data_IF_898894352388
#
_entry.id   IF_898894352388
#
_cell.length_a   1.000
_cell.length_b   1.000
_cell.length_c   1.000
_cell.angle_alpha   90.00
_cell.angle_beta   90.00
_cell.angle_gamma   90.00
#
_symmetry.space_group_name_H-M   'P 1'
#
loop_
_entity.id
_entity.type
_entity.pdbx_description
1 polymer ?
#
# COMPACT_ATOMS: atom_id res chain seq x y z
N UNK A 1 95.79 2.78 -41.94
CA UNK A 1 94.85 2.57 -40.68
C UNK A 1 94.08 3.64 -40.04
N UNK A 2 92.63 3.11 -40.33
CA UNK A 2 91.32 3.54 -40.16
C UNK A 2 91.50 3.46 -37.92
N UNK A 3 91.56 4.50 -37.15
CA UNK A 3 91.55 4.41 -35.90
C UNK A 3 90.42 3.62 -35.24
N UNK A 4 90.31 2.89 -34.59
CA UNK A 4 89.30 2.03 -33.36
C UNK A 4 88.15 3.44 -32.67
N UNK A 5 88.17 5.06 -33.33
CA UNK A 5 87.44 5.93 -32.96
C UNK A 5 86.27 6.06 -33.90
N UNK A 6 86.70 5.44 -35.23
CA UNK A 6 85.84 5.88 -36.32
C UNK A 6 84.54 4.78 -36.17
N UNK A 7 85.27 3.46 -36.28
CA UNK A 7 84.15 2.09 -35.51
C UNK A 7 83.32 2.39 -34.38
N UNK A 8 84.14 2.97 -33.64
CA UNK A 8 83.07 3.16 -32.00
C UNK A 8 81.89 4.29 -32.74
N UNK A 9 82.62 5.13 -33.23
CA UNK A 9 80.66 6.47 -33.22
C UNK A 9 80.30 6.00 -34.80
N UNK A 10 80.65 4.62 -35.46
CA UNK A 10 79.54 4.42 -36.34
C UNK A 10 78.83 3.47 -35.81
N UNK A 11 79.47 2.50 -34.93
CA UNK A 11 78.75 1.66 -33.87
C UNK A 11 77.35 2.42 -33.11
N UNK A 12 77.86 3.69 -32.75
CA UNK A 12 76.87 4.36 -31.54
C UNK A 12 75.69 4.91 -32.15
N UNK A 13 76.55 5.65 -33.86
CA UNK A 13 75.40 6.02 -34.90
C UNK A 13 74.28 4.94 -35.34
N UNK A 14 74.49 3.59 -35.59
CA UNK A 14 73.82 2.82 -35.79
C UNK A 14 72.68 1.80 -34.69
N UNK A 15 73.26 1.90 -33.58
CA UNK A 15 72.48 1.78 -32.21
C UNK A 15 71.72 3.07 -31.98
N UNK A 16 72.01 3.93 -31.94
CA UNK A 16 70.86 5.55 -31.97
C UNK A 16 70.24 5.12 -32.73
N UNK A 17 70.12 4.85 -34.01
CA UNK A 17 68.94 3.98 -35.30
C UNK A 17 67.97 3.73 -34.83
N UNK A 18 68.41 2.30 -34.45
CA UNK A 18 68.03 1.12 -34.15
C UNK A 18 66.88 1.70 -32.89
N UNK A 19 67.62 2.24 -31.79
CA UNK A 19 66.92 2.41 -30.90
C UNK A 19 66.01 3.46 -31.30
N UNK A 20 65.95 4.66 -31.59
CA UNK A 20 64.91 5.30 -32.80
C UNK A 20 63.58 4.69 -33.54
N UNK A 21 64.36 3.55 -34.22
CA UNK A 21 63.07 2.91 -35.06
C UNK A 21 62.57 2.30 -34.03
N UNK A 22 63.10 1.51 -33.26
CA UNK A 22 62.26 0.47 -31.97
C UNK A 22 61.37 1.32 -31.30
N UNK A 23 61.52 2.47 -31.02
CA UNK A 23 60.58 3.39 -30.84
C UNK A 23 59.45 4.07 -31.11
N UNK A 24 59.57 4.40 -32.51
CA UNK A 24 58.81 4.68 -33.40
C UNK A 24 57.41 3.81 -33.19
N UNK A 25 58.16 2.46 -33.35
CA UNK A 25 57.40 1.04 -33.55
C UNK A 25 56.35 0.74 -32.35
N UNK A 26 57.13 0.98 -31.69
CA UNK A 26 56.50 1.28 -30.23
C UNK A 26 55.45 2.18 -30.04
N UNK A 27 55.70 3.29 -30.39
CA UNK A 27 54.81 4.60 -30.37
C UNK A 27 53.41 4.23 -31.46
N UNK A 28 53.70 3.54 -32.40
CA UNK A 28 52.68 2.99 -33.52
C UNK A 28 51.81 2.08 -32.79
N UNK A 29 52.37 1.13 -32.14
CA UNK A 29 51.40 0.48 -31.86
C UNK A 29 50.74 0.60 -30.60
N UNK A 30 51.16 1.54 -29.64
CA UNK A 30 50.55 2.24 -28.35
C UNK A 30 49.24 3.48 -29.24
N UNK A 31 49.39 3.77 -30.21
CA UNK A 31 48.62 4.75 -31.16
C UNK A 31 47.41 4.03 -31.51
N UNK A 32 48.12 2.80 -32.10
CA UNK A 32 46.52 1.90 -32.59
C UNK A 32 45.73 1.20 -31.68
N UNK A 33 46.98 0.92 -30.13
CA UNK A 33 45.81 0.17 -28.67
C UNK A 33 44.79 1.14 -28.63
N UNK A 34 44.94 2.47 -28.58
CA UNK A 34 44.61 3.31 -28.31
C UNK A 34 43.24 3.82 -29.02
N UNK A 35 43.41 3.89 -29.97
CA UNK A 35 42.31 4.24 -31.00
C UNK A 35 41.26 3.26 -31.10
N UNK A 36 42.02 1.83 -31.43
CA UNK A 36 40.84 0.61 -31.07
C UNK A 36 39.99 0.85 -29.68
N UNK A 37 41.15 0.74 -28.44
CA UNK A 37 39.68 1.34 -27.09
C UNK A 37 38.81 2.68 -27.01
N UNK A 38 39.35 3.58 -27.76
CA UNK A 38 38.18 4.49 -28.08
C UNK A 38 37.70 4.14 -29.06
N UNK A 39 37.52 4.03 -30.20
CA UNK A 39 36.33 3.21 -31.08
C UNK A 39 35.37 2.68 -30.04
N UNK A 40 35.58 1.48 -29.92
CA UNK A 40 35.11 0.09 -28.73
C UNK A 40 34.30 1.18 -28.09
N UNK A 41 34.84 2.03 -27.14
CA UNK A 41 34.06 2.91 -26.32
C UNK A 41 32.99 3.44 -26.66
N UNK A 42 33.29 4.20 -27.60
CA UNK A 42 32.36 5.37 -27.82
C UNK A 42 31.13 4.28 -29.25
N UNK A 43 31.31 3.24 -29.19
CA UNK A 43 30.13 1.98 -30.22
C UNK A 43 29.50 1.79 -28.98
N UNK A 44 29.88 1.33 -27.74
CA UNK A 44 29.07 0.92 -26.96
C UNK A 44 28.47 1.74 -25.76
N UNK A 45 28.68 3.10 -25.50
CA UNK A 45 28.33 4.39 -24.86
C UNK A 45 26.98 4.93 -26.44
N UNK A 46 26.97 4.06 -27.25
CA UNK A 46 26.26 4.94 -28.01
C UNK A 46 25.17 4.03 -28.26
N UNK A 47 25.52 2.75 -28.15
CA UNK A 47 24.06 1.58 -27.49
C UNK A 47 23.48 2.14 -26.39
N UNK A 48 24.24 1.96 -25.28
CA UNK A 48 23.62 2.72 -24.08
C UNK A 48 22.83 4.01 -24.27
N UNK A 49 23.22 4.94 -25.27
CA UNK A 49 22.71 5.70 -25.19
C UNK A 49 21.23 5.52 -26.35
N UNK A 50 21.11 5.15 -26.60
CA UNK A 50 20.06 4.29 -28.25
C UNK A 50 19.04 3.76 -27.15
N UNK A 51 19.69 3.03 -25.56
CA UNK A 51 18.78 2.23 -24.95
C UNK A 51 18.02 3.05 -23.42
N UNK A 52 18.67 3.95 -23.77
CA UNK A 52 18.33 4.56 -21.82
C UNK A 52 19.36 5.93 -22.67
N UNK A 53 18.69 7.46 -22.81
CA UNK A 53 19.36 7.95 -22.97
C UNK A 53 19.63 9.36 -21.66
N UNK A 54 18.76 8.76 -21.19
CA UNK A 54 18.73 9.70 -19.24
C UNK A 54 19.87 8.79 -18.66
N UNK A 55 20.02 7.57 -18.29
CA UNK A 55 20.74 7.07 -18.02
C UNK A 55 22.31 6.93 -18.36
N UNK A 56 22.17 7.35 -19.65
CA UNK A 56 23.67 7.18 -20.73
C UNK A 56 24.17 8.48 -20.34
N UNK A 57 24.19 10.02 -19.89
CA UNK A 57 23.84 11.12 -20.03
C UNK A 57 25.73 11.31 -19.19
N UNK A 58 25.26 10.51 -18.20
CA UNK A 58 26.57 10.73 -17.33
C UNK A 58 27.71 10.00 -17.54
N UNK A 59 27.02 8.91 -18.47
CA UNK A 59 28.51 7.91 -19.34
C UNK A 59 29.10 8.27 -20.16
N UNK A 60 28.09 9.16 -21.22
CA UNK A 60 28.89 10.23 -22.20
C UNK A 60 29.55 11.27 -21.79
N UNK A 61 29.12 12.27 -21.08
CA UNK A 61 29.98 12.96 -20.53
C UNK A 61 31.33 12.61 -19.52
N UNK A 62 31.41 11.44 -19.66
CA UNK A 62 32.83 11.05 -19.08
C UNK A 62 33.59 10.51 -19.86
N UNK A 63 32.73 10.11 -20.96
CA UNK A 63 33.80 9.06 -21.80
C UNK A 63 33.76 10.48 -22.93
N UNK A 64 33.31 11.74 -23.43
CA UNK A 64 33.74 12.79 -24.14
C UNK A 64 34.88 13.46 -23.22
N UNK A 65 35.39 13.24 -22.41
CA UNK A 65 37.01 14.08 -21.33
C UNK A 65 38.23 12.93 -22.05
N UNK A 66 37.25 11.80 -21.89
CA UNK A 66 38.71 10.80 -22.35
C UNK A 66 38.72 11.03 -23.87
N UNK A 67 37.98 10.98 -24.87
CA UNK A 67 38.14 11.04 -25.99
C UNK A 67 38.95 12.17 -26.37
N UNK A 68 38.49 13.70 -26.51
CA UNK A 68 39.25 15.16 -26.18
C UNK A 68 40.63 14.26 -25.68
N UNK A 69 40.96 13.59 -24.52
CA UNK A 69 42.59 13.54 -24.00
C UNK A 69 43.05 12.66 -24.97
N UNK A 70 42.53 11.38 -25.64
CA UNK A 70 42.97 10.86 -26.69
C UNK A 70 43.20 11.17 -28.06
N UNK A 71 42.46 11.83 -28.49
CA UNK A 71 42.60 13.22 -29.98
C UNK A 71 43.21 13.93 -29.67
N UNK A 72 43.76 14.39 -28.58
CA UNK A 72 44.84 15.49 -28.16
C UNK A 72 46.12 14.23 -28.10
N UNK A 73 46.25 13.34 -27.75
CA UNK A 73 47.62 12.39 -27.54
C UNK A 73 47.59 11.57 -28.95
N UNK A 74 46.93 11.48 -30.04
CA UNK A 74 46.59 11.64 -31.12
C UNK A 74 47.38 12.17 -32.21
N UNK A 75 47.14 13.30 -31.78
CA UNK A 75 47.42 14.95 -32.46
C UNK A 75 49.24 14.56 -32.22
N UNK A 76 49.08 14.84 -30.96
CA UNK A 76 50.62 15.08 -30.10
C UNK A 76 52.09 13.76 -31.17
N UNK A 77 51.35 12.77 -31.19
CA UNK A 77 51.84 11.60 -32.12
C UNK A 77 52.21 11.73 -33.16
N UNK A 78 51.31 12.63 -34.02
CA UNK A 78 51.77 12.88 -35.46
C UNK A 78 52.43 13.33 -35.46
N UNK A 79 52.19 14.46 -34.65
CA UNK A 79 52.91 15.64 -34.02
C UNK A 79 54.54 15.39 -34.27
N UNK A 80 54.94 14.20 -33.83
CA UNK A 80 56.39 13.76 -33.33
C UNK A 80 56.93 12.74 -34.37
N UNK A 81 55.87 12.05 -34.98
CA UNK A 81 55.83 11.48 -36.37
C UNK A 81 56.95 12.28 -37.51
N UNK A 82 55.85 13.79 -37.97
CA UNK A 82 56.36 14.49 -38.51
C UNK A 82 57.43 15.39 -38.69
N UNK A 83 57.82 15.32 -37.19
CA UNK A 83 58.99 16.15 -36.55
C UNK A 83 60.40 15.20 -36.43
N UNK A 84 60.10 14.24 -36.39
CA UNK A 84 61.30 13.02 -36.59
C UNK A 84 61.11 12.11 -37.43
N UNK A 85 61.52 12.58 -38.96
CA UNK A 85 61.66 11.40 -39.87
C UNK A 85 62.99 10.48 -39.82
N UNK A 86 62.99 9.62 -38.55
CA UNK A 86 63.63 8.68 -38.77
C UNK A 86 64.09 7.51 -39.94
N UNK A 87 63.72 8.31 -41.34
CA UNK A 87 64.14 7.50 -42.17
C UNK A 87 65.40 8.18 -43.32
N UNK A 88 65.40 9.11 -42.41
CA UNK A 88 66.72 10.13 -43.08
C UNK A 88 68.13 9.49 -42.85
N UNK A 89 68.72 9.29 -43.64
CA UNK A 89 70.46 8.93 -43.70
C UNK A 89 71.15 9.96 -43.45
N UNK A 90 70.80 10.96 -43.13
CA UNK A 90 71.80 12.52 -43.00
C UNK A 90 71.76 12.85 -41.26
N UNK A 91 71.20 12.34 -40.65
CA UNK A 91 70.95 12.58 -38.82
C UNK A 91 71.89 11.93 -38.12
N UNK A 92 72.22 13.03 -37.33
CA UNK A 92 73.65 12.89 -36.34
C UNK A 92 73.00 11.73 -35.14
N UNK A 93 73.75 11.08 -34.22
CA UNK A 93 73.79 10.63 -32.90
C UNK A 93 72.83 11.08 -32.28
N UNK A 94 73.08 12.47 -32.07
CA UNK A 94 72.01 13.41 -31.20
C UNK A 94 71.02 13.31 -31.49
N UNK A 95 70.16 13.76 -32.69
CA UNK A 95 69.17 13.60 -33.89
C UNK A 95 68.51 12.25 -33.20
N UNK A 96 68.88 11.25 -33.31
CA UNK A 96 68.18 9.63 -33.23
C UNK A 96 68.02 9.69 -31.66
N UNK A 97 68.94 10.19 -30.62
CA UNK A 97 68.08 9.97 -29.76
C UNK A 97 67.71 11.48 -28.69
N UNK A 98 67.27 12.10 -29.80
CA UNK A 98 65.96 13.74 -29.00
C UNK A 98 64.61 12.73 -29.85
N UNK A 99 64.84 11.88 -31.32
CA UNK A 99 63.43 11.87 -31.90
C UNK A 99 62.98 10.54 -31.22
N UNK A 100 64.42 9.40 -30.32
CA UNK A 100 63.79 8.50 -29.47
C UNK A 100 63.06 8.85 -27.94
N UNK A 101 63.81 10.01 -27.75
CA UNK A 101 62.93 10.77 -26.34
C UNK A 101 61.19 10.68 -26.68
N UNK A 102 61.46 11.65 -28.02
CA UNK A 102 60.07 12.12 -27.91
C UNK A 102 59.32 10.99 -28.12
N UNK A 103 59.58 9.99 -29.33
CA UNK A 103 58.89 8.70 -29.08
C UNK A 103 58.30 7.96 -28.00
N UNK A 104 59.29 7.74 -27.14
CA UNK A 104 59.06 6.79 -25.09
C UNK A 104 58.25 7.80 -24.82
N UNK A 105 58.31 9.07 -24.54
CA UNK A 105 57.52 10.00 -24.34
C UNK A 105 56.22 9.95 -24.80
N UNK A 106 55.68 10.18 -26.05
CA UNK A 106 54.16 9.54 -26.71
C UNK A 106 53.76 8.18 -26.60
N UNK A 107 54.64 7.67 -26.25
CA UNK A 107 54.44 5.97 -26.27
C UNK A 107 54.07 5.87 -24.59
N UNK A 108 54.74 6.87 -23.84
CA UNK A 108 53.97 6.52 -22.42
C UNK A 108 52.77 7.23 -21.96
N UNK A 109 52.37 8.79 -23.09
CA UNK A 109 51.59 9.34 -23.02
C UNK A 109 50.21 8.49 -23.19
N UNK A 110 50.23 7.81 -24.56
CA UNK A 110 49.01 6.88 -25.06
C UNK A 110 48.90 5.63 -24.45
N UNK A 111 49.66 4.94 -23.86
CA UNK A 111 49.66 4.00 -23.18
C UNK A 111 48.72 4.48 -21.61
N UNK A 112 49.28 5.40 -21.07
CA UNK A 112 48.24 6.13 -20.00
C UNK A 112 46.88 6.39 -20.42
N UNK A 113 46.43 7.08 -21.54
CA UNK A 113 44.94 7.25 -22.45
C UNK A 113 44.69 6.47 -22.31
N UNK A 114 45.11 4.69 -22.88
CA UNK A 114 44.61 3.44 -22.99
C UNK A 114 44.05 3.20 -21.73
N UNK A 115 44.86 3.22 -20.90
CA UNK A 115 45.07 2.21 -19.65
C UNK A 115 43.81 2.95 -19.16
N UNK A 116 43.30 4.36 -18.68
CA UNK A 116 42.48 5.11 -18.56
C UNK A 116 40.66 4.66 -19.36
N UNK A 117 41.09 4.44 -20.59
CA UNK A 117 39.79 4.13 -21.63
C UNK A 117 39.65 2.98 -20.96
N UNK A 118 40.96 2.00 -20.53
CA UNK A 118 40.21 0.49 -20.64
C UNK A 118 39.67 0.66 -19.13
N UNK A 119 40.52 1.38 -17.98
CA UNK A 119 39.50 1.70 -16.79
C UNK A 119 37.87 1.86 -16.90
N UNK A 120 37.34 2.44 -17.98
CA UNK A 120 36.43 3.47 -17.94
C UNK A 120 35.14 2.21 -18.95
N UNK A 121 35.94 1.47 -19.63
CA UNK A 121 35.36 0.38 -20.17
C UNK A 121 34.40 -0.96 -19.21
N UNK A 122 36.14 -1.23 -18.19
CA UNK A 122 35.87 -1.62 -17.15
C UNK A 122 34.56 -1.22 -16.20
N UNK A 123 34.38 -0.18 -15.77
CA UNK A 123 33.31 0.43 -15.18
C UNK A 123 32.02 0.44 -15.88
N UNK A 124 31.66 0.28 -17.50
CA UNK A 124 31.02 0.35 -18.43
C UNK A 124 30.12 -0.75 -18.03
N UNK A 125 30.84 -2.02 -18.39
CA UNK A 125 30.78 -3.46 -18.93
C UNK A 125 29.72 -3.64 -17.79
N UNK A 126 29.48 -3.30 -16.33
CA UNK A 126 28.52 -4.16 -15.54
C UNK A 126 26.90 -3.51 -15.90
N UNK A 127 27.21 -1.73 -16.47
CA UNK A 127 25.62 -1.50 -16.90
C UNK A 127 24.87 -1.73 -17.97
N UNK A 128 25.99 -2.24 -18.79
CA UNK A 128 26.22 -3.11 -20.47
C UNK A 128 25.10 -4.51 -19.79
N UNK A 129 26.17 -5.08 -18.93
CA UNK A 129 25.67 -6.14 -18.24
C UNK A 129 23.40 -6.07 -18.04
N UNK A 130 23.82 -5.15 -17.28
CA UNK A 130 22.01 -4.61 -16.76
C UNK A 130 21.05 -4.77 -17.80
N UNK A 131 21.39 -3.36 -18.69
CA UNK A 131 20.84 -3.11 -19.79
C UNK A 131 20.11 -4.66 -20.49
N UNK A 132 21.34 -5.39 -21.14
CA UNK A 132 20.95 -6.77 -21.85
C UNK A 132 20.46 -7.27 -21.21
N UNK A 133 20.25 -7.49 -19.46
CA UNK A 133 19.42 -8.59 -19.04
C UNK A 133 18.06 -7.68 -18.69
N UNK A 134 18.04 -6.64 -18.92
CA UNK A 134 16.63 -5.85 -18.84
C UNK A 134 15.83 -6.24 -20.29
N UNK A 135 16.74 -5.89 -21.43
CA UNK A 135 16.09 -6.18 -22.85
C UNK A 135 15.65 -7.63 -22.78
N UNK A 136 16.46 -8.45 -22.12
CA UNK A 136 15.54 -10.14 -21.80
C UNK A 136 14.42 -10.11 -21.13
N UNK A 137 14.24 -9.30 -20.57
CA UNK A 137 12.75 -9.60 -19.46
C UNK A 137 11.78 -8.04 -20.49
N UNK A 138 12.01 -7.65 -21.04
CA UNK A 138 11.11 -6.13 -21.16
C UNK A 138 9.94 -7.24 -22.24
N UNK A 139 10.24 -7.99 -23.67
CA UNK A 139 8.95 -8.62 -23.95
C UNK A 139 8.51 -9.63 -23.44
N UNK A 140 8.56 -10.24 -22.11
CA UNK A 140 7.46 -11.38 -21.87
C UNK A 140 6.76 -10.45 -20.84
N UNK A 141 7.49 -9.13 -20.16
CA UNK A 141 6.69 -8.04 -19.44
C UNK A 141 5.44 -7.29 -20.44
N UNK A 142 5.98 -6.95 -21.43
CA UNK A 142 4.98 -6.60 -22.60
C UNK A 142 3.74 -7.24 -22.86
N UNK A 143 4.25 -8.65 -23.22
CA UNK A 143 2.95 -9.69 -23.32
C UNK A 143 2.09 -9.58 -22.43
N UNK A 144 2.90 -9.84 -21.15
CA UNK A 144 2.03 -10.25 -19.73
C UNK A 144 0.82 -8.99 -19.07
N UNK A 145 1.43 -7.76 -19.51
CA UNK A 145 1.19 -6.77 -19.62
C UNK A 145 -0.52 -6.31 -20.63
N UNK A 146 -0.18 -7.08 -21.95
CA UNK A 146 -1.55 -7.07 -22.80
C UNK A 146 -2.18 -7.65 -22.49
N UNK A 147 -1.72 -9.22 -22.14
CA UNK A 147 -2.51 -10.40 -22.24
C UNK A 147 -3.49 -9.99 -21.05
N UNK A 148 -3.06 -8.83 -20.47
CA UNK A 148 -4.35 -8.70 -18.93
C UNK A 148 -4.87 -7.87 -19.23
N UNK A 149 -4.31 -6.68 -19.93
CA UNK A 149 -5.59 -5.73 -20.76
C UNK A 149 -6.39 -6.29 -21.35
N UNK A 150 -6.10 -7.47 -22.19
CA UNK A 150 -7.62 -8.06 -23.40
C UNK A 150 -8.14 -8.86 -22.29
N UNK A 151 -7.99 -9.52 -20.95
CA UNK A 151 -8.52 -10.09 -19.92
C UNK A 151 -9.49 -9.18 -19.13
N UNK A 152 -8.88 -8.05 -18.99
CA UNK A 152 -9.96 -7.16 -17.93
C UNK A 152 -10.93 -6.62 -19.45
N UNK A 153 -10.75 -6.15 -20.70
CA UNK A 153 -11.53 -6.21 -21.67
C UNK A 153 -12.77 -6.92 -21.60
N UNK A 154 -12.56 -8.35 -21.99
CA UNK A 154 -13.45 -9.33 -21.94
C UNK A 154 -14.42 -9.26 -20.65
N UNK A 155 -13.44 -9.50 -18.95
CA UNK A 155 -14.03 -9.33 -18.15
C UNK A 155 -15.55 -8.18 -17.80
N UNK A 156 -14.96 -6.45 -18.78
CA UNK A 156 -15.33 -5.84 -18.53
C UNK A 156 -16.68 -5.96 -19.39
N UNK A 157 -16.50 -6.38 -20.44
CA UNK A 157 -17.85 -7.03 -21.95
C UNK A 157 -18.31 -7.91 -21.25
N UNK A 158 -17.91 -8.84 -20.36
CA UNK A 158 -19.18 -9.56 -20.02
C UNK A 158 -19.92 -8.94 -18.76
N UNK A 159 -19.25 -7.75 -17.61
CA UNK A 159 -20.10 -7.40 -16.92
C UNK A 159 -21.04 -6.43 -17.51
N UNK A 160 -21.21 -6.08 -18.24
CA UNK A 160 -21.83 -5.01 -19.55
C UNK A 160 -22.89 -5.97 -20.06
N UNK A 161 -22.27 -6.76 -20.51
CA UNK A 161 -23.76 -7.98 -20.88
C UNK A 161 -24.33 -8.66 -19.94
N UNK A 162 -23.66 -8.34 -18.92
CA UNK A 162 -24.69 -9.32 -17.86
C UNK A 162 -25.72 -7.99 -17.31
N UNK A 163 -25.76 -6.72 -18.15
CA UNK A 163 -26.01 -5.11 -17.57
C UNK A 163 -25.84 -4.65 -16.12
N UNK A 164 -24.54 -4.80 -16.01
CA UNK A 164 -23.76 -4.20 -14.90
C UNK A 164 -23.47 -2.81 -15.54
N UNK A 165 -23.25 -2.05 -14.61
CA UNK A 165 -22.50 -0.84 -14.60
C UNK A 165 -20.67 -0.88 -13.91
N UNK A 166 -20.08 -0.68 -15.47
CA UNK A 166 -18.75 -1.30 -15.10
C UNK A 166 -18.33 0.05 -15.04
N UNK A 167 -18.12 1.43 -15.18
CA UNK A 167 -17.58 2.46 -15.52
C UNK A 167 -16.46 2.33 -14.27
N UNK A 168 -16.20 2.09 -13.49
CA UNK A 168 -15.11 2.25 -12.72
C UNK A 168 -13.83 1.15 -12.86
N UNK A 169 -13.94 -0.15 -13.90
CA UNK A 169 -13.04 -0.53 -14.23
C UNK A 169 -13.01 -0.14 -15.41
N UNK A 170 -14.13 0.27 -16.08
CA UNK A 170 -13.37 0.76 -17.26
C UNK A 170 -12.75 1.88 -17.05
N UNK A 171 -12.73 3.23 -16.10
CA UNK A 171 -12.05 3.91 -16.36
C UNK A 171 -10.71 3.69 -15.26
N UNK A 172 -10.60 2.65 -14.52
CA UNK A 172 -8.80 1.77 -14.36
C UNK A 172 -8.12 1.18 -15.52
N UNK A 173 -8.83 0.34 -16.33
CA UNK A 173 -8.36 -0.03 -17.46
C UNK A 173 -8.30 1.02 -18.77
N UNK A 174 -9.18 2.03 -18.66
CA UNK A 174 -8.31 3.14 -19.59
C UNK A 174 -7.07 4.00 -19.18
N UNK A 175 -6.93 3.62 -17.86
CA UNK A 175 -5.30 4.22 -17.82
C UNK A 175 -4.12 3.58 -17.79
N UNK A 176 -4.43 2.14 -17.63
CA UNK A 176 -3.78 0.98 -18.33
C UNK A 176 -3.15 1.40 -19.42
N UNK A 177 -4.44 1.12 -20.61
CA UNK A 177 -4.53 1.50 -22.40
C UNK A 177 -3.91 2.80 -22.24
N UNK A 178 -3.78 3.47 -21.77
CA UNK A 178 -3.04 5.06 -21.88
C UNK A 178 -1.39 4.51 -22.17
N UNK A 179 -1.13 4.37 -20.87
CA UNK A 179 0.64 3.94 -20.37
C UNK A 179 1.05 2.32 -21.83
N UNK A 180 -0.10 1.71 -21.87
CA UNK A 180 0.54 0.84 -22.73
C UNK A 180 0.79 1.11 -24.02
N UNK A 181 -0.34 2.03 -24.61
CA UNK A 181 -0.13 3.22 -25.98
C UNK A 181 0.68 4.00 -25.81
N UNK A 182 1.79 4.59 -24.58
CA UNK A 182 2.96 5.16 -24.35
C UNK A 182 4.15 4.27 -24.38
N UNK A 183 4.27 3.34 -24.08
CA UNK A 183 5.07 2.02 -23.93
C UNK A 183 5.23 1.29 -25.83
N UNK A 184 3.95 1.30 -26.29
CA UNK A 184 4.33 0.83 -27.87
C UNK A 184 4.79 2.33 -28.61
N UNK A 185 4.86 3.25 -27.94
CA UNK A 185 5.67 4.58 -29.11
C UNK A 185 7.36 4.32 -29.26
N UNK A 186 7.47 4.73 -30.04
CA UNK A 186 9.22 4.73 -30.59
C UNK A 186 10.22 4.63 -29.01
N UNK A 187 10.80 4.64 -28.75
CA UNK A 187 11.66 5.45 -27.93
C UNK A 187 11.42 4.40 -26.75
N UNK A 188 9.91 3.59 -26.46
CA UNK A 188 9.37 3.64 -25.36
C UNK A 188 8.99 4.98 -24.59
N UNK A 189 8.49 5.50 -25.57
CA UNK A 189 7.98 6.78 -24.98
C UNK A 189 9.56 6.91 -24.51
N UNK A 190 10.09 7.40 -24.50
CA UNK A 190 11.59 8.11 -23.82
C UNK A 190 11.55 8.10 -22.58
N UNK A 191 11.13 6.31 -22.15
CA UNK A 191 11.08 6.45 -20.27
C UNK A 191 12.54 5.29 -20.20
N UNK A 192 13.39 5.16 -20.86
CA UNK A 192 14.23 4.23 -21.14
C UNK A 192 13.98 2.93 -20.62
N UNK A 193 14.72 1.83 -20.65
CA UNK A 193 14.80 0.66 -20.08
C UNK A 193 13.57 0.15 -19.07
N UNK A 194 14.67 0.65 -17.92
CA UNK A 194 13.84 0.89 -16.28
C UNK A 194 12.79 1.14 -16.67
N UNK A 195 12.41 2.27 -16.70
CA UNK A 195 11.53 3.21 -16.98
C UNK A 195 10.20 1.87 -17.71
N UNK A 196 10.35 1.93 -18.96
CA UNK A 196 9.74 0.85 -19.67
C UNK A 196 9.02 -0.31 -18.77
N UNK A 197 10.12 -0.83 -17.87
CA UNK A 197 9.93 -2.28 -17.44
C UNK A 197 8.78 -1.57 -16.13
N UNK A 198 8.75 -0.52 -15.36
CA UNK A 198 7.86 -0.34 -14.20
C UNK A 198 6.89 0.18 -14.85
N UNK A 199 6.84 0.59 -15.97
CA UNK A 199 5.59 1.30 -17.05
C UNK A 199 4.95 -0.29 -17.26
N UNK A 200 5.37 -1.01 -17.80
CA UNK A 200 4.62 -2.42 -18.01
C UNK A 200 4.31 -3.51 -16.81
N UNK A 201 4.74 -3.45 -15.70
CA UNK A 201 4.07 -4.02 -14.33
C UNK A 201 3.01 -2.78 -14.17
N UNK A 202 2.99 -2.02 -13.88
CA UNK A 202 2.01 -0.68 -13.42
C UNK A 202 1.08 -0.99 -14.83
N UNK A 203 0.69 -1.64 -15.86
CA UNK A 203 -0.31 -2.13 -17.11
C UNK A 203 -0.43 -3.14 -16.32
N UNK A 204 0.16 -3.75 -16.00
CA UNK A 204 -0.47 -5.70 -15.74
C UNK A 204 -0.91 -5.29 -14.29
N UNK A 205 -0.33 -4.89 -13.13
CA UNK A 205 -1.52 -4.42 -12.08
C UNK A 205 -2.82 -3.92 -11.88
N UNK A 206 -3.07 -2.83 -12.82
CA UNK A 206 -4.33 -2.41 -12.96
C UNK A 206 -5.29 -2.54 -13.93
N UNK A 207 -4.40 -3.62 -15.03
CA UNK A 207 -5.64 -4.15 -15.36
C UNK A 207 -6.33 -5.52 -15.08
N UNK A 208 -5.32 -6.26 -13.55
CA UNK A 208 -5.63 -6.91 -13.25
C UNK A 208 -6.80 -6.19 -12.04
N UNK A 209 -6.50 -5.51 -11.26
CA UNK A 209 -7.18 -4.77 -10.76
C UNK A 209 -8.53 -4.51 -11.32
N UNK A 210 -8.51 -4.10 -12.28
CA UNK A 210 -9.96 -3.62 -13.52
C UNK A 210 -10.80 -5.10 -13.76
N UNK A 211 -10.04 -6.06 -14.14
CA UNK A 211 -10.52 -7.16 -14.15
C UNK A 211 -11.15 -8.06 -12.98
N UNK A 212 -10.23 -7.89 -11.88
CA UNK A 212 -11.10 -8.34 -10.87
C UNK A 212 -12.46 -7.25 -10.26
N UNK A 213 -12.43 -6.53 -10.08
CA UNK A 213 -13.41 -5.25 -10.08
C UNK A 213 -14.84 -5.75 -11.14
N UNK A 214 -14.51 -5.83 -12.08
CA UNK A 214 -15.57 -6.38 -13.20
C UNK A 214 -15.75 -7.51 -12.52
N UNK A 215 -15.38 -8.73 -12.80
CA UNK A 215 -15.48 -10.13 -12.05
C UNK A 215 -16.71 -10.19 -10.96
N UNK A 216 -16.56 -9.09 -9.86
CA UNK A 216 -17.03 -9.06 -8.63
C UNK A 216 -18.53 -8.74 -8.63
N UNK A 217 -18.87 -7.57 -10.04
CA UNK A 217 -19.81 -7.08 -10.09
C UNK A 217 -21.19 -7.72 -10.27
N UNK A 218 -21.18 -8.84 -11.05
CA UNK A 218 -22.44 -9.78 -10.90
C UNK A 218 -23.20 -10.60 -9.39
N UNK A 219 -21.78 -10.66 -8.66
CA UNK A 219 -22.12 -11.08 -7.36
C UNK A 219 -22.36 -10.34 -5.98
N UNK A 220 -21.82 -8.81 -6.37
CA UNK A 220 -22.45 -7.47 -5.98
C UNK A 220 -24.08 -7.32 -6.14
N UNK A 221 -24.60 -7.46 -7.30
CA UNK A 221 -26.07 -7.27 -8.07
C UNK A 221 -26.52 -8.35 -6.94
N UNK A 222 -26.10 -9.78 -6.77
CA UNK A 222 -26.95 -10.99 -6.79
C UNK A 222 -27.01 -10.57 -4.99
N UNK A 223 -25.68 -10.53 -4.42
CA UNK A 223 -25.88 -10.05 -2.85
C UNK A 223 -27.05 -8.81 -2.34
N UNK A 224 -27.16 -7.70 -3.44
CA UNK A 224 -28.07 -6.73 -3.12
C UNK A 224 -29.61 -6.81 -3.06
N UNK A 225 -29.30 -7.52 -4.87
CA UNK A 225 -31.20 -8.28 -4.76
C UNK A 225 -31.82 -9.00 -3.44
N UNK A 226 -31.16 -10.02 -3.25
CA UNK A 226 -31.15 -11.02 -1.88
C UNK A 226 -31.57 -10.09 -0.80
N UNK A 227 -30.32 -9.03 -0.63
CA UNK A 227 -30.69 -8.34 0.74
C UNK A 227 -32.19 -6.97 0.69
N UNK A 228 -32.25 -6.70 -0.42
CA UNK A 228 -33.33 -5.96 -0.96
C UNK A 228 -34.68 -6.71 -0.28
N UNK A 229 -34.82 -7.80 -1.21
CA UNK A 229 -35.57 -8.71 -0.98
C UNK A 229 -36.08 -9.14 0.59
N UNK A 230 -35.03 -8.90 1.02
CA UNK A 230 -35.04 -9.56 2.33
C UNK A 230 -35.34 -8.45 3.61
N UNK A 231 -35.17 -6.87 3.43
CA UNK A 231 -35.12 -6.06 3.85
C UNK A 231 -36.65 -5.61 3.62
N UNK A 232 -37.16 -5.92 2.71
CA UNK A 232 -38.77 -5.45 2.12
C UNK A 232 -39.80 -6.67 3.10
N UNK A 233 -39.17 -7.53 3.23
CA UNK A 233 -39.90 -8.55 4.12
C UNK A 233 -40.10 -7.64 5.75
N UNK A 234 -38.57 -7.42 5.85
CA UNK A 234 -38.28 -7.01 7.29
C UNK A 234 -38.69 -5.87 7.30
N UNK A 235 -39.30 -4.87 7.05
CA UNK A 235 -39.85 -3.55 7.01
C UNK A 235 -41.27 -3.82 7.47
N UNK A 236 -42.24 -4.75 6.96
CA UNK A 236 -43.60 -5.38 7.82
C UNK A 236 -43.50 -6.06 8.71
N UNK A 237 -42.27 -6.72 9.19
CA UNK A 237 -41.86 -7.74 10.36
C UNK A 237 -41.96 -6.39 11.42
N UNK A 238 -41.19 -4.95 11.01
CA UNK A 238 -41.11 -3.74 12.29
C UNK A 238 -42.41 -3.27 11.95
N UNK A 239 -42.72 -2.66 11.08
CA UNK A 239 -44.24 -2.24 11.17
C UNK A 239 -45.33 -2.87 12.08
N UNK A 240 -45.56 -3.73 12.20
CA UNK A 240 -46.44 -5.13 12.96
C UNK A 240 -46.05 -5.04 13.87
N UNK A 241 -44.81 -4.02 14.81
CA UNK A 241 -44.21 -4.13 15.79
C UNK A 241 -45.32 -3.18 16.90
N UNK A 242 -45.83 -1.72 15.65
CA UNK A 242 -46.48 -0.94 16.30
C UNK A 242 -47.65 -0.96 16.93
N UNK A 243 -48.58 -1.74 16.44
CA UNK A 243 -49.54 -2.40 17.59
C UNK A 243 -49.43 -3.04 18.59
N UNK A 244 -49.03 -4.21 18.99
CA UNK A 244 -47.96 -4.34 20.10
C UNK A 244 -47.50 -2.95 20.96
N UNK A 245 -46.81 -2.54 20.31
CA UNK A 245 -46.18 -1.35 20.91
C UNK A 245 -47.19 -0.32 21.40
N UNK A 246 -48.22 0.14 20.80
CA UNK A 246 -49.09 1.34 21.48
C UNK A 246 -49.99 0.63 22.72
N UNK A 247 -50.47 -0.57 22.56
CA UNK A 247 -50.95 -1.58 23.80
C UNK A 247 -50.23 -1.60 24.59
N UNK A 248 -49.03 -2.09 24.43
CA UNK A 248 -47.78 -1.91 25.76
C UNK A 248 -47.89 -0.68 26.47
N UNK A 249 -47.75 0.44 25.60
CA UNK A 249 -47.90 2.41 25.82
C UNK A 249 -48.67 2.46 26.77
N UNK A 250 -50.06 1.49 26.16
CA UNK A 250 -51.43 1.92 27.11
C UNK A 250 -51.28 1.63 28.55
N UNK A 251 -50.81 0.33 29.10
CA UNK A 251 -50.32 -0.65 29.87
C UNK A 251 -49.39 0.32 30.88
N UNK A 252 -49.08 0.64 30.15
CA UNK A 252 -47.54 1.78 30.65
C UNK A 252 -48.17 3.26 31.50
N UNK A 253 -49.12 3.32 30.70
CA UNK A 253 -49.69 4.93 31.01
C UNK A 253 -50.69 4.74 32.04
N UNK A 254 -51.86 3.58 32.13
CA UNK A 254 -52.48 3.21 33.19
C UNK A 254 -51.82 2.86 34.35
N UNK A 255 -51.07 1.83 33.91
CA UNK A 255 -50.73 0.99 35.64
C UNK A 255 -49.66 1.35 36.18
N UNK A 256 -48.92 2.45 35.89
CA UNK A 256 -47.41 2.68 36.38
C UNK A 256 -47.04 4.06 36.73
N UNK A 257 -46.22 4.65 37.58
CA UNK A 257 -45.66 6.04 37.11
C UNK A 257 -44.83 6.64 36.16
N UNK A 258 -45.36 7.84 36.02
CA UNK A 258 -44.48 8.34 35.19
C UNK A 258 -42.89 8.06 34.64
N UNK A 259 -41.98 8.11 36.08
CA UNK A 259 -40.92 7.86 35.64
C UNK A 259 -40.57 6.44 35.25
N UNK A 260 -41.49 5.46 34.79
CA UNK A 260 -41.17 3.99 34.46
C UNK A 260 -41.27 4.43 32.74
N UNK A 261 -42.66 5.25 32.61
CA UNK A 261 -42.41 5.13 30.76
C UNK A 261 -42.39 6.81 29.97
N UNK A 262 -41.70 7.86 30.61
CA UNK A 262 -41.34 8.93 30.06
C UNK A 262 -40.69 8.88 28.78
N UNK A 263 -39.50 8.37 29.30
CA UNK A 263 -38.30 7.73 28.40
C UNK A 263 -38.70 7.12 26.83
N UNK A 264 -40.05 6.27 27.00
CA UNK A 264 -40.59 5.86 25.93
C UNK A 264 -41.83 6.64 25.28
N UNK A 265 -42.06 7.82 25.74
CA UNK A 265 -42.51 8.67 25.33
C UNK A 265 -42.52 8.86 23.53
N UNK A 266 -43.39 8.89 22.67
CA UNK A 266 -43.33 9.20 21.40
C UNK A 266 -42.60 7.69 20.93
N UNK A 267 -42.67 6.46 21.35
CA UNK A 267 -42.10 5.34 20.92
C UNK A 267 -42.63 5.06 19.46
N UNK A 268 -44.46 4.86 19.38
CA UNK A 268 -45.24 4.40 18.85
C UNK A 268 -44.74 5.10 17.07
N UNK A 269 -44.76 6.41 17.40
CA UNK A 269 -44.58 7.71 16.27
C UNK A 269 -43.36 7.69 15.92
N UNK A 270 -41.99 7.18 16.56
CA UNK A 270 -40.57 6.95 16.10
C UNK A 270 -40.81 6.23 15.03
N UNK A 271 -41.42 4.63 16.09
CA UNK A 271 -41.42 3.95 15.09
C UNK A 271 -41.90 3.87 13.43
N UNK A 272 -42.96 4.17 13.84
CA UNK A 272 -44.11 4.65 12.71
C UNK A 272 -42.72 5.44 11.25
N UNK A 273 -42.22 6.65 11.91
CA UNK A 273 -41.40 7.70 11.44
C UNK A 273 -39.78 6.62 10.85
N UNK A 274 -39.64 6.25 11.40
CA UNK A 274 -38.25 5.19 11.06
C UNK A 274 -39.13 3.79 9.99
N UNK A 275 -40.31 3.44 10.45
CA UNK A 275 -40.29 2.46 8.80
C UNK A 275 -40.58 3.11 7.42
N UNK A 276 -41.27 4.61 7.91
CA UNK A 276 -41.45 5.20 6.32
C UNK A 276 -40.02 5.66 5.87
N UNK A 277 -39.21 6.35 6.67
CA UNK A 277 -37.92 6.54 6.43
C UNK A 277 -37.22 5.51 5.70
N UNK A 278 -37.15 3.65 6.29
CA UNK A 278 -37.06 2.78 6.04
C UNK A 278 -37.25 2.44 4.28
N UNK A 279 -39.22 2.99 4.52
CA UNK A 279 -39.75 2.42 2.80
C UNK A 279 -38.82 3.41 1.52
N UNK A 280 -39.12 4.54 1.77
CA UNK A 280 -38.09 5.39 1.16
C UNK A 280 -37.18 5.12 0.69
N UNK A 281 -36.17 4.45 1.85
CA UNK A 281 -34.56 4.32 1.47
C UNK A 281 -34.36 2.94 0.55
N UNK A 282 -35.24 2.07 1.21
CA UNK A 282 -35.49 1.02 0.02
C UNK A 282 -36.11 1.16 -1.56
N UNK A 283 -36.53 2.56 -1.43
CA UNK A 283 -37.44 2.93 -2.83
C UNK A 283 -36.42 3.10 -3.64
N UNK A 284 -35.73 4.06 -3.11
CA UNK A 284 -33.78 4.30 -3.67
C UNK A 284 -33.04 3.39 -4.12
N UNK A 285 -33.12 2.51 -3.54
CA UNK A 285 -32.30 1.25 -3.20
C UNK A 285 -32.89 0.52 -4.70
N UNK A 286 -34.07 0.43 -4.86
CA UNK A 286 -34.50 -0.07 -5.70
C UNK A 286 -34.66 0.51 -7.34
N UNK A 287 -34.65 1.99 -7.13
CA UNK A 287 -34.40 2.82 -8.27
C UNK A 287 -32.95 2.40 -9.05
N UNK A 288 -31.73 2.58 -7.81
CA UNK A 288 -30.54 2.23 -8.15
C UNK A 288 -30.29 0.85 -8.79
N UNK A 289 -30.80 0.29 -8.28
CA UNK A 289 -30.90 -1.49 -8.58
C UNK A 289 -31.48 -1.72 -10.16
N UNK A 290 -32.60 -0.60 -10.68
CA UNK A 290 -32.86 -0.31 -11.97
C UNK A 290 -32.17 0.15 -13.10
N UNK A 291 -30.73 0.90 -12.23
CA UNK A 291 -30.10 1.74 -13.37
C UNK A 291 -28.46 1.05 -13.22
N UNK A 292 -28.81 -0.51 -12.45
CA UNK A 292 -27.86 -0.76 -12.57
C UNK A 292 -26.43 -0.27 -11.32
N UNK A 293 -26.84 0.58 -10.22
CA UNK A 293 -26.14 1.28 -9.63
C UNK A 293 -25.81 0.88 -8.53
N UNK A 294 -25.33 -0.49 -8.49
CA UNK A 294 -25.15 -1.58 -7.23
C UNK A 294 -24.49 -1.03 -6.12
N UNK A 295 -23.50 0.06 -6.25
CA UNK A 295 -22.67 0.64 -5.02
C UNK A 295 -23.71 1.69 -4.39
N UNK A 296 -24.74 2.65 -5.02
CA UNK A 296 -25.42 3.22 -4.27
C UNK A 296 -27.04 2.23 -3.76
N UNK A 297 -27.33 1.40 -4.60
CA UNK A 297 -28.21 0.61 -4.17
C UNK A 297 -27.91 0.03 -2.78
N UNK A 298 -26.60 -0.65 -2.53
CA UNK A 298 -25.94 -1.32 -1.34
C UNK A 298 -26.04 0.03 -0.34
N UNK A 299 -25.65 1.30 -0.57
CA UNK A 299 -25.22 2.55 0.52
C UNK A 299 -27.05 2.71 1.14
N UNK A 300 -27.90 2.77 0.31
CA UNK A 300 -29.63 3.34 0.28
C UNK A 300 -30.17 2.00 1.12
N UNK A 301 -29.58 0.76 1.05
CA UNK A 301 -29.86 -0.60 1.87
C UNK A 301 -29.65 -0.66 3.42
N UNK A 302 -27.97 0.11 3.21
CA UNK A 302 -27.26 0.14 4.68
C UNK A 302 -28.24 0.88 5.63
N UNK A 303 -28.54 2.04 5.18
CA UNK A 303 -29.50 3.31 5.75
C UNK A 303 -30.84 2.78 6.52
N UNK A 304 -31.52 1.91 5.02
CA UNK A 304 -32.65 1.38 5.81
C UNK A 304 -32.74 0.35 6.63
N UNK A 305 -31.38 -0.68 6.66
CA UNK A 305 -31.66 -1.50 7.61
C UNK A 305 -31.10 -0.77 9.17
N UNK A 306 -30.48 0.35 9.25
CA UNK A 306 -29.98 1.12 10.39
C UNK A 306 -31.41 1.06 10.67
N UNK A 307 -32.09 2.22 10.43
CA UNK A 307 -33.62 2.49 10.34
C UNK A 307 -34.51 1.60 10.95
N UNK A 308 -34.52 0.74 10.23
CA UNK A 308 -35.29 -0.78 10.41
C UNK A 308 -34.74 -1.21 12.18
N UNK A 309 -33.13 -1.60 12.45
CA UNK A 309 -32.73 -2.18 13.48
C UNK A 309 -32.97 -1.09 14.75
N UNK A 310 -33.25 -0.14 14.49
CA UNK A 310 -33.26 1.33 15.17
C UNK A 310 -34.78 1.07 16.06
N UNK A 311 -36.03 1.31 15.18
CA UNK A 311 -37.12 0.75 14.95
C UNK A 311 -37.50 -0.76 16.07
N UNK A 312 -36.78 -1.25 15.25
CA UNK A 312 -36.78 -3.29 16.36
C UNK A 312 -36.46 -2.70 17.57
N UNK A 313 -35.30 -2.07 18.09
CA UNK A 313 -34.46 -2.15 19.30
C UNK A 313 -35.90 -1.50 19.90
N UNK A 314 -36.30 0.02 19.25
CA UNK A 314 -37.17 0.34 20.09
C UNK A 314 -38.41 -0.13 20.43
N UNK A 315 -39.30 -1.04 19.74
CA UNK A 315 -40.25 -1.42 20.16
C UNK A 315 -40.12 -2.90 21.01
N UNK A 316 -38.79 -3.27 21.00
CA UNK A 316 -38.37 -4.44 21.95
C UNK A 316 -38.58 -4.24 23.50
N UNK A 317 -37.55 -2.15 23.83
CA UNK A 317 -37.72 -1.78 24.75
C UNK A 317 -39.02 -1.50 25.67
N UNK A 318 -39.87 -1.23 24.89
CA UNK A 318 -41.35 -0.63 25.42
C UNK A 318 -42.10 -1.96 25.16
N UNK A 319 -41.97 -3.30 24.87
CA UNK A 319 -42.58 -4.18 25.26
C UNK A 319 -42.09 -4.83 26.37
N UNK A 320 -40.54 -5.01 26.47
CA UNK A 320 -39.84 -5.71 27.56
C UNK A 320 -40.25 -5.01 28.46
N UNK A 321 -40.15 -3.56 28.80
CA UNK A 321 -40.43 -2.77 30.35
C UNK A 321 -41.55 -3.40 30.41
N UNK A 322 -42.73 -3.23 29.95
CA UNK A 322 -43.87 -3.62 30.26
C UNK A 322 -44.05 -5.24 31.00
N UNK A 323 -43.38 -5.87 30.39
CA UNK A 323 -43.31 -7.55 31.06
C UNK A 323 -42.29 -7.63 32.21
N UNK A 324 -41.18 -6.82 32.32
CA UNK A 324 -40.09 -6.38 33.99
C UNK A 324 -40.93 -5.44 34.70
N UNK A 325 -41.68 -4.18 34.42
CA UNK A 325 -42.76 -4.12 35.10
C UNK A 325 -43.87 -4.95 36.03
N UNK A 326 -44.05 -5.92 34.75
CA UNK A 326 -45.31 -6.64 35.21
C UNK A 326 -44.99 -7.27 36.40
N UNK A 327 -43.37 -8.17 36.22
CA UNK A 327 -42.78 -9.28 36.94
C UNK A 327 -42.77 -8.78 38.25
N UNK A 328 -41.98 -7.44 38.13
CA UNK A 328 -41.80 -6.92 39.92
C UNK A 328 -43.11 -6.68 40.40
N UNK A 329 -44.29 -6.03 39.65
CA UNK A 329 -44.92 -5.45 40.46
C UNK A 329 -46.01 -7.11 41.08
N UNK A 330 -45.93 -7.98 40.37
CA UNK A 330 -46.56 -9.04 40.71
C UNK A 330 -45.41 -9.90 42.18
N UNK A 331 -44.09 -9.37 41.87
CA UNK A 331 -43.24 -9.80 43.26
C UNK A 331 -41.71 -8.98 43.47
N UNK A 332 -42.22 -7.94 43.96
CA UNK A 332 -41.04 -7.27 43.98
C UNK A 332 -39.48 -8.29 44.59
N UNK A 333 -39.88 -9.00 45.63
CA UNK A 333 -38.60 -9.31 46.41
C UNK A 333 -37.84 -10.34 45.31
N UNK A 334 -38.50 -10.71 44.45
CA UNK A 334 -37.44 -11.88 43.27
C UNK A 334 -36.24 -10.92 42.76
N UNK A 335 -36.40 -10.12 41.63
CA UNK A 335 -35.11 -9.00 41.59
C UNK A 335 -34.25 -8.92 42.75
N UNK A 336 -34.81 -8.50 43.70
CA UNK A 336 -33.95 -8.38 44.68
C UNK A 336 -33.18 -9.37 45.27
N UNK A 337 -33.41 -10.91 45.63
CA UNK A 337 -32.77 -12.20 45.53
C UNK A 337 -31.91 -12.39 45.00
N UNK A 338 -32.03 -12.28 43.56
CA UNK A 338 -30.67 -12.50 42.89
C UNK A 338 -29.57 -11.26 42.69
N UNK A 339 -29.85 -10.25 43.05
CA UNK A 339 -28.78 -9.12 43.30
C UNK A 339 -28.44 -9.42 44.72
N UNK A 340 -29.09 -10.18 45.65
CA UNK A 340 -28.53 -10.06 47.21
C UNK A 340 -27.79 -11.62 47.37
N UNK A 341 -27.87 -12.67 45.92
CA UNK A 341 -27.00 -13.56 46.03
C UNK A 341 -25.44 -13.73 45.21
N UNK A 342 -25.77 -12.40 44.15
CA UNK A 342 -24.57 -11.63 43.60
C UNK A 342 -23.39 -10.63 44.81
N UNK A 343 -24.22 -9.90 45.19
CA UNK A 343 -23.69 -9.06 46.48
C UNK A 343 -22.96 -10.38 47.58
N UNK A 344 -24.02 -11.12 48.24
CA UNK A 344 -23.12 -12.68 48.75
C UNK A 344 -22.05 -12.99 48.36
N UNK A 345 -22.16 -13.22 47.13
CA UNK A 345 -21.19 -14.31 46.28
C UNK A 345 -19.72 -13.57 46.30
N UNK A 346 -19.95 -11.94 46.05
CA UNK A 346 -18.96 -11.26 46.37
C UNK A 346 -17.94 -10.67 47.06
N UNK A 347 -19.17 -10.28 48.39
CA UNK A 347 -18.61 -10.86 50.46
C UNK A 347 -18.09 -12.09 50.17
N UNK A 348 -18.41 -13.57 49.73
CA UNK A 348 -17.67 -14.55 50.07
C UNK A 348 -16.02 -14.44 49.72
N UNK A 349 -16.05 -13.95 48.44
CA UNK A 349 -14.64 -14.26 47.27
C UNK A 349 -13.88 -13.04 48.08
N UNK A 350 -14.30 -11.66 48.93
CA UNK A 350 -13.28 -10.75 49.24
C UNK A 350 -13.05 -11.45 50.50
N UNK A 351 -13.83 -11.82 51.09
CA UNK A 351 -13.13 -12.64 52.55
C UNK A 351 -12.45 -14.09 52.73
N UNK A 352 -12.19 -14.49 51.45
CA UNK A 352 -11.81 -15.91 51.09
C UNK A 352 -10.17 -15.17 50.64
N UNK A 353 -9.38 -13.68 50.35
CA UNK A 353 -8.17 -13.19 50.29
C UNK A 353 -7.56 -13.68 51.44
N UNK A 354 -6.23 -13.87 50.96
CA UNK A 354 -5.24 -14.00 52.34
C UNK A 354 -5.51 -12.65 53.08
N UNK A 355 -5.12 -12.50 54.34
CA UNK A 355 -5.58 -11.83 55.32
C UNK A 355 -7.08 -10.96 55.37
N UNK A 356 -8.00 -11.76 54.87
CA UNK A 356 -9.18 -11.17 55.03
C UNK A 356 -9.69 -10.32 53.66
N UNK A 357 -10.62 -9.63 53.94
CA UNK A 357 -11.46 -8.71 53.15
C UNK A 357 -10.40 -7.12 53.13
N UNK A 358 -10.01 -6.99 52.03
CA UNK A 358 -9.34 -5.63 52.21
C UNK A 358 -10.53 -4.80 52.72
N UNK A 359 -10.15 -3.64 53.50
CA UNK A 359 -10.90 -2.68 53.65
C UNK A 359 -11.88 -1.58 53.07
N UNK A 360 -10.95 -1.43 52.02
CA UNK A 360 -11.59 -0.56 50.73
C UNK A 360 -12.95 -1.80 49.81
N UNK A 361 -12.47 -2.63 49.93
CA UNK A 361 -13.34 -3.68 49.46
C UNK A 361 -14.79 -3.70 50.32
N UNK A 362 -14.71 -4.74 51.43
CA UNK A 362 -15.56 -4.39 52.59
C UNK A 362 -16.39 -3.09 52.64
N UNK A 363 -16.08 -1.93 52.52
CA UNK A 363 -16.63 -0.71 52.81
C UNK A 363 -17.77 -0.31 51.64
N UNK A 364 -17.33 -1.10 50.63
CA UNK A 364 -17.93 -0.93 48.98
C UNK A 364 -19.01 -1.89 49.38
N UNK A 365 -18.74 -3.01 49.55
CA UNK A 365 -19.77 -4.08 49.96
C UNK A 365 -20.68 -3.90 50.56
N UNK A 366 -20.73 -3.47 52.05
CA UNK A 366 -20.94 -2.97 53.18
C UNK A 366 -22.41 -2.24 52.39
N UNK A 367 -22.14 -1.07 52.21
CA UNK A 367 -22.63 0.47 51.06
C UNK A 367 -23.55 -0.28 50.20
N UNK A 368 -23.27 -1.30 49.33
CA UNK A 368 -23.78 -2.47 48.64
C UNK A 368 -25.14 -2.72 49.41
N UNK A 369 -25.00 -3.87 50.96
CA UNK A 369 -26.02 -4.13 51.07
C UNK A 369 -26.54 -3.31 51.99
N UNK A 370 -26.19 -1.99 52.51
CA UNK A 370 -27.41 -0.99 52.99
C UNK A 370 -28.14 -0.63 51.98
N UNK A 371 -27.82 -0.10 50.91
CA UNK A 371 -28.47 0.27 49.22
C UNK A 371 -29.71 -0.74 48.95
N UNK A 372 -29.01 -1.91 49.13
CA UNK A 372 -29.78 -3.10 48.69
C UNK A 372 -30.97 -3.63 49.73
N UNK A 373 -30.60 -3.22 51.02
CA UNK A 373 -31.88 -3.30 52.33
C UNK A 373 -32.92 -2.25 52.22
N UNK A 374 -32.50 -0.99 52.10
CA UNK A 374 -33.33 -0.08 51.69
C UNK A 374 -34.30 0.48 50.10
N UNK A 375 -33.72 -0.49 48.92
CA UNK A 375 -34.12 -0.29 48.10
C UNK A 375 -36.05 -0.39 47.91
N UNK A 376 -36.03 -1.63 48.44
CA UNK A 376 -38.21 -2.07 49.11
C UNK A 376 -38.36 -0.71 49.41
N UNK A 377 -38.00 -0.20 50.50
CA UNK A 377 -38.67 1.37 51.34
C UNK A 377 -38.84 2.36 50.12
N UNK A 378 -38.52 2.17 48.81
CA UNK A 378 -38.57 3.39 47.85
C UNK A 378 -39.81 3.01 47.33
N UNK A 379 -40.47 1.70 47.22
CA UNK A 379 -41.32 1.56 46.61
C UNK A 379 -42.76 1.98 47.48
N UNK A 380 -43.09 2.95 47.40
CA UNK A 380 -44.25 3.77 48.12
C UNK A 380 -45.56 4.58 47.22
N UNK A 381 -46.76 4.30 47.97
CA UNK A 381 -47.73 5.01 46.69
C UNK A 381 -48.40 3.54 46.15
N UNK A 382 -49.81 4.31 45.56
CA UNK A 382 -50.50 3.67 44.63
C UNK A 382 -49.88 2.77 43.73
N UNK A 383 -48.63 3.76 42.90
CA UNK A 383 -47.95 3.53 41.76
C UNK A 383 -46.66 3.39 41.64
N UNK A 384 -45.98 2.86 42.95
CA UNK A 384 -44.37 2.75 42.76
C UNK A 384 -43.67 3.01 41.55
N UNK A 385 -42.73 3.47 41.69
CA UNK A 385 -41.40 3.46 41.19
C UNK A 385 -40.65 2.30 40.64
N UNK A 386 -41.52 1.28 40.31
CA UNK A 386 -40.61 0.24 39.59
C UNK A 386 -39.74 -0.17 38.82
N UNK A 387 -39.45 1.01 38.32
CA UNK A 387 -38.54 1.49 37.05
C UNK A 387 -37.41 2.22 38.26
N UNK A 388 -37.21 2.26 38.90
CA UNK A 388 -36.00 2.97 39.66
C UNK A 388 -35.40 2.69 40.30
N UNK A 389 -36.48 1.39 40.81
CA UNK A 389 -35.97 0.59 41.96
C UNK A 389 -35.25 -1.00 41.42
N UNK A 390 -35.70 -1.15 40.06
CA UNK A 390 -35.06 -2.26 39.11
C UNK A 390 -33.96 -1.62 38.84
N UNK A 391 -33.90 0.06 38.19
CA UNK A 391 -32.59 0.38 37.80
C UNK A 391 -31.61 0.14 39.17
N UNK A 392 -31.65 0.60 40.58
CA UNK A 392 -31.07 0.10 41.61
C UNK A 392 -30.49 -0.85 42.23
N UNK A 393 -31.31 -1.95 41.54
CA UNK A 393 -30.96 -3.09 41.72
C UNK A 393 -30.12 -3.49 40.51
N UNK A 394 -29.95 -3.75 39.28
CA UNK A 394 -29.07 -3.41 38.97
C UNK A 394 -27.59 -2.74 38.40
N UNK A 395 -27.94 -1.69 38.92
CA UNK A 395 -26.69 -0.75 39.41
C UNK A 395 -26.12 -1.67 40.75
N UNK A 396 -26.34 -2.08 42.03
CA UNK A 396 -25.87 -2.70 42.97
C UNK A 396 -25.15 -3.91 42.62
N UNK A 397 -26.08 -4.40 41.24
CA UNK A 397 -25.23 -5.70 40.92
C UNK A 397 -24.09 -5.36 39.68
N UNK A 398 -23.96 -4.41 39.37
CA UNK A 398 -23.19 -4.29 38.37
C UNK A 398 -21.64 -3.67 39.53
N UNK A 399 -22.05 -2.85 39.99
CA UNK A 399 -21.27 -2.44 41.28
C UNK A 399 -20.31 -3.59 42.26
N UNK A 400 -21.05 -4.87 42.49
CA UNK A 400 -20.81 -6.10 42.98
C UNK A 400 -20.13 -6.41 42.19
N UNK A 401 -20.23 -7.07 41.00
CA UNK A 401 -19.57 -7.21 39.66
C UNK A 401 -18.12 -6.47 39.55
N UNK A 402 -17.88 -5.49 39.68
CA UNK A 402 -16.99 -4.45 39.47
C UNK A 402 -15.84 -4.59 40.82
N UNK A 403 -16.68 -4.88 42.33
CA UNK A 403 -15.44 -5.49 43.04
C UNK A 403 -15.06 -6.81 42.82
N UNK A 404 -15.42 -7.52 42.24
CA UNK A 404 -15.32 -9.00 42.25
C UNK A 404 -13.96 -9.16 41.28
N UNK A 405 -14.40 -8.10 39.73
CA UNK A 405 -13.51 -7.95 39.04
C UNK A 405 -12.13 -7.50 39.29
N UNK A 406 -12.41 -6.50 39.89
CA UNK A 406 -11.22 -6.16 40.81
C UNK A 406 -10.31 -6.64 41.70
N UNK A 407 -11.18 -7.32 42.71
CA UNK A 407 -10.10 -8.68 43.57
C UNK A 407 -9.70 -9.75 42.54
N UNK A 408 -10.11 -9.80 41.54
CA UNK A 408 -10.04 -11.52 40.52
C UNK A 408 -7.98 -10.32 40.27
N UNK A 409 -8.35 -8.92 39.60
CA UNK A 409 -7.39 -8.06 39.27
C UNK A 409 -6.09 -8.05 39.77
N UNK A 410 -6.27 -7.64 41.57
CA UNK A 410 -5.45 -7.77 42.37
C UNK A 410 -4.36 -8.79 42.38
N UNK A 411 -5.71 -10.09 42.35
CA UNK A 411 -4.89 -11.47 42.73
C UNK A 411 -4.06 -11.73 41.41
N UNK A 412 -4.26 -11.61 40.19
CA UNK A 412 -3.86 -11.84 39.23
C UNK A 412 -2.01 -10.87 38.88
N UNK A 413 -1.81 -9.69 39.86
CA UNK A 413 -0.92 -8.83 39.69
C UNK A 413 -0.12 -9.04 41.10
N UNK A 414 -0.34 -9.77 41.72
CA UNK A 414 0.23 -10.10 43.06
C UNK A 414 0.63 -11.88 42.78
N UNK A 415 0.89 -12.79 41.65
CA UNK A 415 1.40 -13.70 41.45
C UNK A 415 2.18 -13.26 40.40
#
# INVERSE_FOLDING_TARGET
MRGAGDQRRRNRGAQAASGAIEAREAASTAFYDMDQAQKYIDGRVTVFEDLDAKAAEPVRREFTGLAESADAAAVAYISVLDAHDVDDQDRTPAEYDAARRAFVASTERLQQITRNLNGFAERLAPKMARLEAALDQLPPRLTAARDAVAAADAAIAAAARAGMDASDPEAELAKAKEILAQLGSQGLGGLGLDGAMRKAEEVHELAERAREAAAELPQMAQKVRNSLASARTRVDVVANRVGPVREAMKVLLRGYSQACWQDLKGAPESIEAAVTRARERLNEASQHTARAEWKQARQALTAARTELNAADRRAGQVTGRVEELRAVAADPSKPMERVQFAVRDAQRLAMAQPGGAAPQHARMLDSLVERLENAPNRLTGSHPDYWAYLQELEAIKTAAGDVVARIRAERAGQG
#
